data_IF_545451817681
#
_entry.id   IF_545451817681
#
_cell.length_a   1.000
_cell.length_b   1.000
_cell.length_c   1.000
_cell.angle_alpha   90.00
_cell.angle_beta   90.00
_cell.angle_gamma   90.00
#
_symmetry.space_group_name_H-M   'P 1'
#
loop_
_entity.id
_entity.type
_entity.pdbx_description
1 polymer ?
#
# COMPACT_ATOMS: atom_id res chain seq x y z
N UNK A 1 2.52 -8.77 -14.57
CA UNK A 1 1.90 -8.68 -13.45
C UNK A 1 0.43 -8.98 -13.03
N UNK A 2 0.43 -9.47 -12.09
CA UNK A 2 -0.38 -10.12 -11.51
C UNK A 2 -1.14 -9.65 -10.11
N UNK A 3 -2.05 -8.46 -10.38
CA UNK A 3 -2.32 -7.80 -9.03
C UNK A 3 -3.25 -8.79 -8.32
N UNK A 4 -2.89 -8.42 -7.12
CA UNK A 4 -3.29 -9.21 -5.97
C UNK A 4 -4.96 -8.95 -6.33
N UNK A 5 -5.85 -9.74 -5.93
CA UNK A 5 -7.61 -9.65 -5.96
C UNK A 5 -7.31 -8.59 -5.38
N UNK A 6 -8.15 -7.51 -6.25
CA UNK A 6 -8.57 -6.14 -5.79
C UNK A 6 -10.31 -6.62 -5.46
N UNK A 7 -10.40 -6.50 -3.90
CA UNK A 7 -11.92 -6.27 -3.62
C UNK A 7 -12.42 -5.60 -4.33
N UNK A 8 -13.40 -6.68 -5.61
CA UNK A 8 -14.55 -6.16 -6.44
C UNK A 8 -15.13 -5.05 -6.26
N UNK A 9 -15.14 -3.72 -6.63
CA UNK A 9 -15.48 -2.64 -6.86
C UNK A 9 -17.38 -3.01 -6.44
N UNK A 10 -17.99 -2.56 -5.70
CA UNK A 10 -18.74 -3.01 -4.90
C UNK A 10 -20.10 -3.80 -5.48
N UNK A 11 -19.81 -4.79 -4.45
CA UNK A 11 -21.15 -5.81 -4.32
C UNK A 11 -21.90 -5.24 -3.92
N UNK A 12 -23.09 -5.22 -4.74
CA UNK A 12 -24.44 -4.83 -4.37
C UNK A 12 -24.78 -5.39 -2.92
N UNK A 13 -25.05 -4.76 -1.70
CA UNK A 13 -25.48 -5.30 -0.46
C UNK A 13 -24.19 -5.02 0.66
N UNK A 14 -23.09 -4.24 0.28
CA UNK A 14 -22.03 -3.89 1.14
C UNK A 14 -22.13 -2.76 1.64
N UNK A 15 -22.10 -3.01 3.01
CA UNK A 15 -22.31 -1.91 3.89
C UNK A 15 -22.24 -0.57 3.61
N UNK A 16 -22.97 0.90 4.15
CA UNK A 16 -22.01 1.62 3.60
C UNK A 16 -21.66 2.08 4.58
N UNK A 17 -19.93 2.81 4.42
CA UNK A 17 -19.15 3.22 5.07
C UNK A 17 -19.44 4.12 5.84
N UNK A 18 -18.93 4.18 7.21
CA UNK A 18 -19.42 5.27 8.38
C UNK A 18 -18.24 5.95 8.61
N UNK A 19 -18.32 7.40 9.14
CA UNK A 19 -17.12 8.41 9.90
C UNK A 19 -16.32 7.17 10.83
N UNK A 20 -15.07 6.91 10.12
CA UNK A 20 -14.03 6.75 10.61
C UNK A 20 -13.59 5.23 9.71
N UNK A 21 -14.53 4.49 9.15
CA UNK A 21 -14.22 3.51 8.39
C UNK A 21 -12.94 3.83 7.29
N UNK A 22 -12.09 2.63 7.30
CA UNK A 22 -11.08 2.26 6.19
C UNK A 22 -11.73 2.26 4.76
N UNK A 23 -11.51 2.82 4.03
CA UNK A 23 -12.18 2.65 2.29
C UNK A 23 -10.58 2.78 1.77
N UNK A 24 -10.98 1.85 0.44
CA UNK A 24 -10.12 1.99 -0.90
C UNK A 24 -11.12 2.84 -1.72
N UNK A 25 -10.13 3.94 -2.25
CA UNK A 25 -9.94 4.94 -3.45
C UNK A 25 -10.10 4.38 -4.71
N UNK A 26 -11.01 3.83 -5.73
CA UNK A 26 -10.77 3.95 -7.16
C UNK A 26 -11.48 4.50 -8.12
N UNK A 27 -11.50 5.85 -8.07
CA UNK A 27 -11.76 6.76 -9.00
C UNK A 27 -11.11 6.65 -9.90
N UNK A 28 -11.59 8.39 -10.66
CA UNK A 28 -10.92 9.21 -11.61
C UNK A 28 -9.48 9.37 -11.81
N UNK A 29 -9.39 9.73 -10.52
CA UNK A 29 -8.09 10.27 -9.98
C UNK A 29 -6.71 9.51 -9.54
N UNK A 30 -6.30 9.06 -10.51
CA UNK A 30 -5.08 7.79 -10.51
C UNK A 30 -4.09 7.87 -9.34
N UNK A 31 -3.52 9.44 -9.42
CA UNK A 31 -2.77 9.69 -8.42
C UNK A 31 -3.27 9.49 -7.20
N UNK A 32 -4.31 9.83 -6.63
CA UNK A 32 -5.23 9.59 -5.36
C UNK A 32 -6.05 8.03 -5.17
N UNK A 33 -5.32 7.18 -5.57
CA UNK A 33 -5.73 5.57 -5.82
C UNK A 33 -5.12 5.48 -5.06
N UNK A 34 -5.99 4.74 -3.88
CA UNK A 34 -5.10 4.43 -2.46
C UNK A 34 -6.48 4.09 -1.58
N UNK A 35 -5.45 4.12 -0.03
CA UNK A 35 -6.42 4.07 1.07
C UNK A 35 -6.80 4.95 1.66
N UNK A 36 -7.60 5.09 2.17
CA UNK A 36 -8.40 6.56 3.55
C UNK A 36 -9.05 6.02 4.12
N UNK A 37 -9.46 7.25 5.22
CA UNK A 37 -10.04 6.75 6.15
C UNK A 37 -11.38 8.03 5.90
N UNK A 38 -12.75 7.48 6.00
CA UNK A 38 -14.16 8.12 5.88
C UNK A 38 -13.73 9.50 6.64
N UNK A 39 -13.48 10.65 6.68
CA UNK A 39 -13.75 11.82 7.45
C UNK A 39 -15.31 12.18 7.98
N UNK A 40 -15.89 12.40 6.60
CA UNK A 40 -17.77 13.23 6.81
C UNK A 40 -17.81 12.35 5.74
N UNK A 41 -19.63 12.63 5.91
CA UNK A 41 -20.13 12.17 5.00
C UNK A 41 -21.34 13.15 5.31
N UNK A 42 -22.00 13.45 3.56
CA UNK A 42 -22.79 14.55 3.27
C UNK A 42 -23.74 13.91 2.62
N UNK A 43 -24.68 13.43 3.01
CA UNK A 43 -26.26 13.61 1.87
C UNK A 43 -26.70 14.28 1.34
N UNK A 44 -27.03 13.31 -0.10
CA UNK A 44 -26.80 14.64 -1.25
C UNK A 44 -28.58 14.09 -2.21
N UNK A 45 -29.23 14.98 -2.60
CA UNK A 45 -30.15 14.08 -3.80
C UNK A 45 -29.70 13.17 -4.32
N UNK A 46 -28.74 13.09 -5.00
CA UNK A 46 -28.41 11.89 -5.76
C UNK A 46 -27.40 10.48 -5.03
N UNK A 47 -27.64 10.69 -3.95
CA UNK A 47 -26.85 9.92 -3.04
C UNK A 47 -25.74 10.44 -1.81
N UNK A 48 -25.09 9.55 -0.89
CA UNK A 48 -23.75 10.25 -0.66
C UNK A 48 -22.21 10.61 -1.06
N UNK A 49 -22.41 11.36 -0.66
CA UNK A 49 -20.94 12.18 -1.03
C UNK A 49 -19.60 11.99 0.44
N UNK A 50 -18.72 11.54 0.18
CA UNK A 50 -17.74 11.28 1.21
C UNK A 50 -16.39 12.16 1.16
N UNK A 51 -16.16 12.61 2.48
CA UNK A 51 -14.96 13.32 2.75
C UNK A 51 -13.63 12.22 3.21
N UNK A 52 -12.54 12.55 2.23
CA UNK A 52 -12.03 11.12 2.66
C UNK A 52 -10.53 12.05 3.25
N UNK A 53 -9.92 11.43 4.55
CA UNK A 53 -8.50 11.40 5.06
C UNK A 53 -7.03 10.60 4.77
N UNK A 54 -6.48 11.18 4.80
CA UNK A 54 -5.11 10.60 4.76
C UNK A 54 -5.39 9.36 6.13
N UNK A 55 -4.79 8.59 6.00
CA UNK A 55 -4.59 7.69 6.84
C UNK A 55 -3.54 7.87 8.07
N UNK A 56 -2.29 8.78 7.96
CA UNK A 56 -1.09 9.10 8.39
C UNK A 56 -1.71 10.49 9.25
N UNK A 57 -1.97 11.36 9.07
CA UNK A 57 -1.79 12.51 9.62
C UNK A 57 -3.44 13.18 9.65
N UNK A 58 -4.51 12.00 9.08
CA UNK A 58 -5.49 12.54 9.15
C UNK A 58 -5.84 14.02 8.30
N UNK A 59 -5.07 14.17 7.29
CA UNK A 59 -4.95 15.40 6.86
C UNK A 59 -6.44 14.94 5.72
N UNK A 60 -6.93 16.08 5.52
CA UNK A 60 -8.38 15.76 4.53
C UNK A 60 -7.78 15.80 3.00
N UNK A 61 -7.38 14.95 2.13
CA UNK A 61 -7.21 14.74 1.00
C UNK A 61 -8.12 15.07 -0.25
N UNK A 62 -9.22 13.96 -0.40
CA UNK A 62 -10.36 14.05 -1.14
C UNK A 62 -11.87 14.80 -0.79
N UNK A 63 -12.19 15.40 -1.29
CA UNK A 63 -13.68 15.93 -1.26
C UNK A 63 -14.84 15.00 -1.57
N UNK A 64 -16.13 15.32 -1.21
CA UNK A 64 -16.80 14.97 -2.08
C UNK A 64 -16.92 13.47 -3.13
N UNK A 65 -16.22 12.82 -2.68
CA UNK A 65 -16.13 11.45 -3.53
C UNK A 65 -18.02 10.49 -3.54
N UNK A 66 -17.75 9.95 -4.60
CA UNK A 66 -19.17 9.00 -4.97
C UNK A 66 -18.75 8.23 -4.28
N UNK A 67 -19.99 7.45 -3.60
CA UNK A 67 -19.97 6.05 -2.42
C UNK A 67 -19.38 5.02 -4.03
N UNK A 68 -19.16 4.96 -5.11
CA UNK A 68 -19.15 3.86 -6.46
C UNK A 68 -17.96 4.39 -6.44
N UNK A 69 -17.04 5.03 -5.80
CA UNK A 69 -15.42 5.60 -6.11
C UNK A 69 -14.92 4.80 -5.11
N UNK A 70 -15.51 4.13 -4.30
CA UNK A 70 -15.05 3.63 -2.61
C UNK A 70 -14.73 2.40 -2.20
N UNK A 71 -14.10 1.17 -1.95
CA UNK A 71 -14.67 0.08 -1.51
C UNK A 71 -14.45 0.11 -0.17
N UNK A 72 -15.29 -0.17 0.79
CA UNK A 72 -14.95 -0.78 2.04
C UNK A 72 -13.98 -1.48 2.69
N UNK A 73 -13.00 -1.40 3.20
CA UNK A 73 -12.00 -2.15 4.03
C UNK A 73 -12.57 -3.14 4.73
N UNK A 74 -12.60 -4.66 4.95
CA UNK A 74 -12.99 -5.13 5.87
C UNK A 74 -12.14 -5.23 7.20
N UNK A 75 -13.33 -4.92 8.29
CA UNK A 75 -12.93 -4.93 9.58
C UNK A 75 -11.92 -6.62 10.00
N UNK A 76 -11.21 -6.56 10.82
CA UNK A 76 -10.34 -7.77 10.86
C UNK A 76 -9.06 -7.90 11.38
N UNK A 77 -8.33 -8.44 11.76
CA UNK A 77 -7.27 -8.56 12.25
C UNK A 77 -6.16 -8.86 10.82
N UNK A 78 -4.71 -7.75 11.00
CA UNK A 78 -4.22 -7.26 10.23
C UNK A 78 -3.70 -8.33 10.01
N UNK A 79 -2.77 -8.42 8.50
CA UNK A 79 -2.37 -10.02 8.32
C UNK A 79 -1.06 -10.05 8.71
N UNK A 80 -0.50 -10.58 9.19
CA UNK A 80 0.59 -10.76 9.81
C UNK A 80 1.82 -12.27 9.11
N UNK A 81 2.74 -11.06 8.69
CA UNK A 81 4.09 -11.72 8.36
C UNK A 81 5.33 -12.68 9.40
N UNK A 82 4.86 -14.27 8.83
CA UNK A 82 5.75 -15.34 9.62
C UNK A 82 7.07 -14.97 9.60
N UNK A 83 7.75 -15.44 10.59
CA UNK A 83 9.16 -15.37 10.56
C UNK A 83 10.17 -14.32 9.64
N UNK A 84 10.00 -13.08 9.16
CA UNK A 84 10.05 -12.82 8.29
C UNK A 84 11.92 -12.88 8.26
N UNK A 85 12.50 -12.42 8.54
CA UNK A 85 14.21 -12.44 9.14
C UNK A 85 14.80 -13.88 8.65
N UNK A 86 13.71 -14.70 9.37
CA UNK A 86 14.64 -16.50 8.74
C UNK A 86 13.74 -16.54 7.37
N UNK A 87 13.12 -16.09 6.72
CA UNK A 87 12.50 -16.35 5.64
C UNK A 87 13.38 -15.55 4.88
N UNK A 88 14.00 -14.38 4.88
CA UNK A 88 14.98 -13.71 4.45
C UNK A 88 16.25 -14.68 3.95
N UNK A 89 16.50 -15.11 5.36
CA UNK A 89 17.67 -16.32 5.45
C UNK A 89 17.93 -16.88 4.48
N UNK A 90 16.86 -17.63 4.38
CA UNK A 90 16.64 -18.62 3.95
C UNK A 90 16.59 -18.33 2.16
N UNK A 91 15.92 -17.50 1.71
CA UNK A 91 16.15 -17.11 0.19
C UNK A 91 17.63 -16.68 0.03
N UNK A 92 18.47 -15.84 0.87
CA UNK A 92 19.61 -15.66 0.25
C UNK A 92 20.47 -16.55 0.16
N UNK A 93 20.38 -17.54 1.92
CA UNK A 93 21.45 -18.62 1.63
C UNK A 93 21.21 -19.61 -0.08
N UNK A 94 20.11 -20.05 0.20
CA UNK A 94 19.82 -20.65 -1.00
C UNK A 94 20.23 -20.15 -2.20
N UNK A 95 20.12 -18.89 -2.51
CA UNK A 95 21.18 -18.34 -3.68
C UNK A 95 22.20 -18.45 -4.10
N UNK A 96 23.09 -17.95 -2.37
CA UNK A 96 24.65 -17.91 -2.68
C UNK A 96 24.79 -19.84 -3.24
N UNK A 97 24.31 -20.39 -1.96
CA UNK A 97 24.59 -21.99 -2.16
C UNK A 97 24.64 -22.72 -3.32
N UNK A 98 23.29 -22.28 -4.39
CA UNK A 98 23.52 -22.97 -5.13
C UNK A 98 23.25 -22.29 -6.48
N UNK A 99 23.88 -21.21 -6.59
CA UNK A 99 23.77 -20.58 -7.89
C UNK A 99 22.68 -20.65 -8.64
N UNK A 100 21.34 -20.11 -7.73
CA UNK A 100 20.06 -20.17 -8.47
C UNK A 100 20.08 -18.74 -9.27
N UNK A 101 19.65 -18.46 -10.29
CA UNK A 101 19.09 -17.24 -10.48
C UNK A 101 17.73 -16.51 -10.94
N UNK A 102 17.38 -16.18 -9.26
CA UNK A 102 16.14 -15.53 -9.06
C UNK A 102 15.39 -14.27 -10.20
N UNK A 103 14.71 -14.82 -10.84
CA UNK A 103 13.60 -13.53 -11.32
C UNK A 103 13.14 -12.56 -11.08
N UNK A 104 13.16 -12.37 -9.91
CA UNK A 104 12.57 -11.26 -8.77
C UNK A 104 14.12 -10.21 -8.85
N UNK A 105 13.23 -9.11 -9.05
CA UNK A 105 14.20 -8.06 -9.58
C UNK A 105 14.93 -7.90 -8.05
N UNK A 106 16.10 -7.66 -7.87
CA UNK A 106 16.68 -7.15 -7.18
C UNK A 106 16.65 -7.85 -5.49
N UNK A 107 16.63 -9.49 -5.58
CA UNK A 107 17.22 -10.07 -4.37
C UNK A 107 17.76 -9.76 -3.57
N UNK A 108 19.05 -8.78 -3.83
CA UNK A 108 20.16 -8.23 -2.98
C UNK A 108 19.09 -7.37 -1.68
N UNK A 109 18.54 -6.30 -2.09
CA UNK A 109 17.27 -5.63 -1.99
C UNK A 109 16.14 -6.20 -1.33
N UNK A 110 15.95 -7.42 -1.01
CA UNK A 110 15.10 -8.35 -0.10
C UNK A 110 15.04 -8.19 1.19
N UNK A 111 15.89 -8.00 1.90
CA UNK A 111 16.15 -7.36 3.41
C UNK A 111 15.32 -6.08 3.72
N UNK A 112 16.33 -4.86 3.19
CA UNK A 112 15.49 -3.68 3.33
C UNK A 112 14.39 -3.58 2.52
N UNK A 113 13.91 -4.05 1.77
CA UNK A 113 12.21 -4.01 0.85
C UNK A 113 11.51 -4.33 1.99
N UNK A 114 11.35 -5.79 2.41
CA UNK A 114 10.68 -6.58 3.31
C UNK A 114 10.15 -5.85 4.89
N UNK A 115 11.53 -5.33 5.18
CA UNK A 115 11.81 -4.82 6.47
C UNK A 115 11.32 -3.41 6.81
N UNK A 116 11.15 -2.41 5.18
CA UNK A 116 10.53 -1.47 4.84
C UNK A 116 9.33 -1.52 4.98
N UNK A 117 8.78 -2.46 3.88
CA UNK A 117 7.10 -2.51 4.04
C UNK A 117 6.59 -2.64 5.24
N UNK A 118 7.07 -3.88 6.27
CA UNK A 118 6.49 -4.07 7.56
C UNK A 118 6.67 -2.80 8.31
N UNK A 119 8.05 -1.79 8.50
CA UNK A 119 7.80 -0.61 9.39
C UNK A 119 6.24 0.03 8.50
N UNK A 120 6.19 0.43 7.44
CA UNK A 120 5.39 0.94 6.72
C UNK A 120 3.44 0.58 6.62
N UNK A 121 3.83 -0.73 8.07
CA UNK A 121 2.35 -1.46 8.07
C UNK A 121 1.76 -2.12 6.70
N UNK A 122 3.12 -2.15 5.55
CA UNK A 122 2.37 -2.96 4.42
C UNK A 122 3.18 -4.84 4.60
N UNK A 123 2.11 -5.29 5.17
CA UNK A 123 2.47 -6.58 5.90
C UNK A 123 2.32 -7.51 4.49
N UNK A 124 1.04 -7.50 3.94
CA UNK A 124 0.39 -8.00 3.02
C UNK A 124 1.38 -8.33 1.43
N UNK A 125 1.74 -7.12 1.31
CA UNK A 125 2.92 -6.86 0.36
C UNK A 125 4.19 -7.67 0.25
N UNK A 126 4.61 -6.90 2.05
CA UNK A 126 6.03 -7.51 2.44
C UNK A 126 5.89 -9.42 2.76
N UNK A 127 4.38 -9.52 2.25
CA UNK A 127 4.44 -10.95 2.55
C UNK A 127 4.71 -12.08 0.80
N UNK A 128 3.76 -10.73 0.21
CA UNK A 128 3.54 -11.43 -1.18
C UNK A 128 5.11 -11.35 -1.85
N UNK A 129 6.13 -10.46 -1.59
CA UNK A 129 7.88 -9.98 -1.79
C UNK A 129 7.97 -11.38 -1.49
N UNK A 130 7.81 -11.82 -0.06
CA UNK A 130 8.67 -13.14 0.10
C UNK A 130 8.11 -14.33 -0.27
N UNK A 131 6.53 -14.36 -0.27
CA UNK A 131 6.46 -16.03 -1.38
C UNK A 131 7.12 -15.42 -2.90
N UNK A 132 7.32 -14.77 -3.65
CA UNK A 132 7.94 -14.61 -4.38
C UNK A 132 9.21 -15.23 -4.48
N UNK A 133 9.78 -14.36 -3.35
CA UNK A 133 11.39 -14.98 -3.28
C UNK A 133 11.70 -16.29 -2.80
N UNK A 134 10.73 -17.00 -1.78
CA UNK A 134 10.38 -18.28 -1.66
C UNK A 134 10.47 -19.38 -3.16
N UNK A 135 9.34 -18.58 -3.74
CA UNK A 135 8.86 -19.19 -5.03
C UNK A 135 10.29 -19.91 -5.94
N UNK A 136 10.41 -18.31 -6.62
CA UNK A 136 11.83 -18.29 -7.63
C UNK A 136 13.06 -18.99 -7.18
N UNK A 137 13.45 -19.07 -5.31
CA UNK A 137 14.78 -19.79 -4.95
C UNK A 137 14.24 -21.09 -4.69
N UNK A 138 12.89 -21.78 -5.19
CA UNK A 138 12.41 -23.44 -4.91
C UNK A 138 12.58 -23.45 -3.52
N UNK A 139 12.61 -22.96 -2.72
CA UNK A 139 12.24 -22.94 -1.30
C UNK A 139 10.38 -23.56 -0.78
N UNK A 140 9.99 -22.47 -1.49
CA UNK A 140 8.62 -23.19 -1.87
C UNK A 140 7.93 -23.47 -3.05
N UNK A 141 7.24 -24.64 -3.26
CA UNK A 141 6.46 -25.40 -4.26
C UNK A 141 5.31 -24.22 -4.62
N UNK A 142 5.12 -24.32 -6.00
CA UNK A 142 3.96 -24.23 -6.99
C UNK A 142 2.92 -24.01 -6.52
N UNK A 143 2.43 -25.41 -5.71
CA UNK A 143 1.31 -25.40 -5.17
C UNK A 143 1.16 -25.07 -4.01
N UNK A 144 2.10 -24.62 -2.97
CA UNK A 144 2.11 -23.71 -1.73
C UNK A 144 2.49 -22.34 -1.81
N UNK A 145 2.84 -21.96 -2.43
CA UNK A 145 2.82 -20.71 -3.30
C UNK A 145 1.74 -20.28 -3.48
N UNK A 146 0.53 -20.81 -4.22
CA UNK A 146 -0.97 -20.22 -4.85
C UNK A 146 -1.44 -20.74 -3.56
N UNK A 147 -1.45 -21.39 -2.71
CA UNK A 147 -2.29 -21.58 -1.79
C UNK A 147 -2.30 -20.55 -0.48
N UNK A 148 -0.26 -19.72 -0.38
CA UNK A 148 -0.67 -18.82 0.60
C UNK A 148 -0.61 -17.41 -0.05
N UNK A 149 -0.62 -17.41 -1.20
CA UNK A 149 -0.82 -15.95 -1.83
C UNK A 149 -2.40 -15.84 -2.08
N UNK A 150 -3.43 -17.41 -2.12
CA UNK A 150 -4.92 -17.28 -2.02
C UNK A 150 -5.14 -16.71 -0.39
N UNK A 151 -3.94 -16.78 0.46
CA UNK A 151 -4.71 -16.64 2.04
C UNK A 151 -4.34 -14.87 2.76
N UNK A 152 -3.50 -14.19 1.35
CA UNK A 152 -3.05 -12.73 1.24
C UNK A 152 -4.72 -11.90 1.31
N UNK A 153 -4.90 -11.62 3.00
CA UNK A 153 -6.47 -10.01 2.94
C UNK A 153 -5.70 -9.01 3.28
N UNK A 154 -5.91 -7.86 2.84
CA UNK A 154 -5.68 -6.66 3.59
C UNK A 154 -6.62 -6.23 4.02
N UNK A 155 -6.95 -6.32 5.10
CA UNK A 155 -7.30 -5.98 6.30
C UNK A 155 -7.16 -5.25 7.46
N UNK A 156 -7.95 -4.38 8.20
CA UNK A 156 -7.71 -3.25 9.77
C UNK A 156 -6.70 -2.22 8.98
N UNK A 157 -5.48 -2.25 9.17
CA UNK A 157 -4.83 -1.05 9.13
C UNK A 157 -3.42 -1.35 8.16
N UNK A 158 -3.68 -2.35 7.40
CA UNK A 158 -2.71 -2.56 6.83
C UNK A 158 -2.40 -1.77 5.13
N UNK A 159 -1.51 -1.14 4.76
CA UNK A 159 -1.08 -0.23 4.14
C UNK A 159 -0.92 -0.86 2.89
N UNK A 160 -1.14 -2.03 2.44
CA UNK A 160 -0.47 -2.94 1.06
C UNK A 160 -1.16 -2.46 -0.24
N UNK A 161 -2.76 -1.41 -0.07
CA UNK A 161 -2.90 -1.00 -1.58
C UNK A 161 -2.03 0.49 -1.84
N UNK A 162 -1.15 0.76 -0.93
CA UNK A 162 -0.36 2.53 -1.48
C UNK A 162 1.03 2.00 -2.50
N UNK A 163 0.19 1.61 -3.41
CA UNK A 163 0.82 1.83 -4.77
C UNK A 163 -0.20 2.77 -5.98
N UNK A 164 0.38 3.84 -6.32
CA UNK A 164 1.40 4.28 -7.30
C UNK A 164 1.39 5.88 -6.44
N UNK A 165 3.57 6.26 -6.48
CA UNK A 165 3.68 7.78 -5.84
C UNK A 165 3.65 8.13 -4.55
N UNK A 166 4.05 7.59 -3.39
CA UNK A 166 4.52 8.11 -2.27
C UNK A 166 5.95 8.92 -2.42
N UNK A 167 6.54 8.95 -3.34
CA UNK A 167 7.48 9.61 -4.12
C UNK A 167 7.42 11.34 -4.01
N UNK A 168 6.28 11.71 -3.38
CA UNK A 168 5.98 13.04 -3.91
C UNK A 168 5.74 13.56 -2.57
N UNK A 169 6.51 13.81 -1.16
CA UNK A 169 6.51 14.73 -0.53
C UNK A 169 7.17 14.83 0.45
N UNK A 170 9.06 14.77 -0.64
CA UNK A 170 10.30 15.43 0.57
C UNK A 170 10.46 16.02 -0.70
N UNK A 171 10.17 17.42 -0.43
CA UNK A 171 10.91 18.94 -1.32
C UNK A 171 10.67 19.72 0.37
N UNK A 172 11.72 20.25 0.97
CA UNK A 172 11.99 20.92 2.27
C UNK A 172 11.40 21.61 2.48
N UNK A 173 10.97 22.69 3.47
CA UNK A 173 10.54 24.48 3.42
C UNK A 173 12.29 24.89 3.17
N UNK A 174 12.33 25.72 1.72
CA UNK A 174 13.37 26.48 1.59
C UNK A 174 12.44 27.56 2.19
N UNK A 175 12.66 28.18 3.53
CA UNK A 175 12.87 29.72 3.77
C UNK A 175 13.92 30.24 3.62
N UNK A 176 13.69 31.51 2.70
CA UNK A 176 15.25 31.96 2.80
C UNK A 176 14.71 32.97 2.63
N UNK A 177 14.55 34.11 4.11
CA UNK A 177 14.97 35.64 4.06
C UNK A 177 16.08 35.96 4.09
N UNK A 178 15.86 37.22 2.96
CA UNK A 178 16.76 37.98 2.76
C UNK A 178 18.23 38.09 3.00
N UNK A 179 18.51 38.64 1.42
CA UNK A 179 19.84 39.36 1.65
C UNK A 179 19.62 40.33 0.04
N UNK A 180 20.17 41.58 0.40
CA UNK A 180 19.94 42.58 -0.98
C UNK A 180 21.54 42.95 -0.84
N UNK A 181 22.06 42.98 -2.12
CA UNK A 181 22.53 43.75 -2.13
C UNK A 181 23.13 44.84 -3.79
N UNK A 182 22.65 46.21 -3.51
CA UNK A 182 22.50 46.88 -4.89
C UNK A 182 23.52 47.04 -5.81
N UNK A 183 23.41 48.47 -6.49
CA UNK A 183 24.32 48.97 -7.40
C UNK A 183 24.60 48.53 -8.65
N UNK A 184 24.00 49.17 -9.55
CA UNK A 184 24.36 50.19 -10.85
C UNK A 184 25.10 49.26 -12.12
N UNK A 185 25.11 50.31 -13.36
CA UNK A 185 25.88 50.45 -14.45
C UNK A 185 25.60 49.26 -15.31
N UNK A 186 25.29 49.72 -16.78
CA UNK A 186 25.24 50.66 -17.18
C UNK A 186 24.08 50.89 -18.10
#
# INVERSE_FOLDING_TARGET
>A
MYGLPSPSVGELGAASPTVGDYVVYEGRLDKFWGRYRVAAITERPHGHSYDLSSYRDDALLLRNVSRRSIALVPAGLVHRVDNPVDRIDAVLRRRIGHGVETNVAHVDKLPSTTLSLLALNRYVEADSLLLHAELATQILSAAAFRHRVEQLRIRGNDESYLTQHSDLTTATPHTDQGTSPGNLAQ
#
